data_IF_275633405540
#
_entry.id   IF_275633405540
#
_cell.length_a   1.000
_cell.length_b   1.000
_cell.length_c   1.000
_cell.angle_alpha   90.00
_cell.angle_beta   90.00
_cell.angle_gamma   90.00
#
_symmetry.space_group_name_H-M   'P 1'
#
loop_
_entity.id
_entity.type
_entity.pdbx_description
1 polymer ?
#
# COMPACT_ATOMS: atom_id res chain seq x y z
N UNK A 1 9.41 25.64 -23.14
CA UNK A 1 9.56 25.57 -21.68
C UNK A 1 9.14 24.41 -21.34
N UNK A 2 7.44 24.96 -20.95
CA UNK A 2 6.59 23.84 -20.11
C UNK A 2 6.50 22.35 -20.40
N UNK A 3 6.90 21.84 -21.97
CA UNK A 3 7.30 20.68 -22.04
C UNK A 3 8.30 19.98 -22.05
N UNK A 4 10.01 20.62 -21.60
CA UNK A 4 10.56 20.48 -21.21
C UNK A 4 10.65 19.94 -19.76
N UNK A 5 10.24 21.26 -18.95
CA UNK A 5 9.71 21.27 -17.09
C UNK A 5 9.16 20.04 -17.09
N UNK A 6 7.84 19.52 -17.82
CA UNK A 6 7.60 18.66 -17.37
C UNK A 6 7.95 16.99 -17.59
N UNK A 7 9.04 16.78 -17.78
CA UNK A 7 9.90 15.41 -18.27
C UNK A 7 11.06 15.85 -17.17
N UNK A 8 10.88 16.49 -16.05
CA UNK A 8 11.97 16.60 -15.08
C UNK A 8 11.23 16.16 -14.00
N UNK A 9 12.40 15.23 -12.98
CA UNK A 9 12.11 14.78 -11.82
C UNK A 9 11.52 15.84 -10.71
N UNK A 10 10.65 15.74 -9.54
CA UNK A 10 10.17 16.87 -9.07
C UNK A 10 10.83 17.72 -7.79
N UNK A 11 12.25 16.74 -7.63
CA UNK A 11 13.34 17.29 -6.81
C UNK A 11 13.57 18.59 -7.63
N UNK A 12 14.10 18.39 -9.17
CA UNK A 12 14.87 19.13 -9.58
C UNK A 12 13.77 20.28 -10.12
N UNK A 13 12.35 20.22 -10.20
CA UNK A 13 11.33 21.14 -10.64
C UNK A 13 10.79 22.20 -8.96
N UNK A 14 11.66 21.66 -7.68
CA UNK A 14 11.38 21.97 -7.09
C UNK A 14 12.32 23.22 -6.62
N UNK A 15 13.36 23.01 -7.12
CA UNK A 15 15.02 24.04 -6.80
C UNK A 15 14.74 25.57 -7.73
N UNK A 16 14.00 25.29 -8.75
CA UNK A 16 13.47 26.67 -9.11
C UNK A 16 12.49 27.36 -8.69
N UNK A 17 11.67 26.77 -7.94
CA UNK A 17 10.72 27.48 -6.90
C UNK A 17 12.04 28.65 -6.34
N UNK A 18 12.58 28.08 -5.85
CA UNK A 18 14.05 29.06 -5.22
C UNK A 18 14.72 30.35 -5.90
N UNK A 19 14.02 30.42 -7.13
CA UNK A 19 14.98 31.71 -8.43
C UNK A 19 14.36 32.38 -8.40
N UNK A 20 12.45 32.08 -8.96
CA UNK A 20 11.49 33.26 -8.72
C UNK A 20 10.00 32.95 -8.43
N UNK A 21 9.37 33.69 -7.90
CA UNK A 21 7.85 33.56 -8.25
C UNK A 21 7.15 33.55 -9.65
N UNK A 22 7.92 33.88 -10.43
CA UNK A 22 7.51 33.80 -11.87
C UNK A 22 7.77 31.98 -12.70
N UNK A 23 8.79 31.48 -11.57
CA UNK A 23 8.71 30.21 -12.23
C UNK A 23 7.84 29.24 -11.22
N UNK A 24 7.52 29.49 -9.98
CA UNK A 24 6.47 28.16 -9.39
C UNK A 24 5.21 27.80 -10.34
N UNK A 25 5.83 27.04 -11.51
CA UNK A 25 4.51 26.79 -12.91
C UNK A 25 4.29 25.49 -11.83
N UNK A 26 4.82 24.92 -11.06
CA UNK A 26 4.29 23.62 -10.18
C UNK A 26 3.31 23.52 -9.34
N UNK A 27 2.80 25.03 -9.57
CA UNK A 27 1.26 25.43 -8.72
C UNK A 27 0.49 25.54 -9.59
N UNK A 28 0.52 25.33 -11.19
CA UNK A 28 -0.36 25.37 -11.65
C UNK A 28 -1.04 24.12 -12.30
N UNK A 29 -1.89 23.70 -12.09
CA UNK A 29 -3.20 22.65 -12.73
C UNK A 29 -2.59 21.81 -13.98
N UNK A 30 -2.27 22.59 -14.94
CA UNK A 30 -2.48 22.23 -16.16
C UNK A 30 -1.15 21.50 -16.21
N UNK A 31 0.33 22.06 -15.81
CA UNK A 31 0.95 21.79 -15.99
C UNK A 31 1.85 20.36 -14.66
N UNK A 32 1.05 20.34 -13.62
CA UNK A 32 0.59 18.97 -12.65
C UNK A 32 0.47 17.77 -13.38
N UNK A 33 -0.90 17.84 -13.93
CA UNK A 33 -1.56 16.84 -15.00
C UNK A 33 -0.66 16.39 -15.78
N UNK A 34 -0.48 17.31 -16.94
CA UNK A 34 0.92 17.40 -17.72
C UNK A 34 2.21 16.50 -17.04
N UNK A 35 3.12 16.93 -16.59
CA UNK A 35 3.89 16.64 -15.40
C UNK A 35 3.68 14.51 -14.82
N UNK A 36 2.36 14.74 -14.14
CA UNK A 36 2.11 13.46 -14.11
C UNK A 36 1.44 12.46 -15.19
N UNK A 37 1.67 12.95 -16.07
CA UNK A 37 1.26 12.02 -17.60
C UNK A 37 2.35 11.22 -18.09
N UNK A 38 3.65 12.67 -18.28
CA UNK A 38 4.63 12.22 -18.85
C UNK A 38 5.44 11.43 -17.38
N UNK A 39 4.99 11.05 -16.41
CA UNK A 39 6.29 10.39 -14.82
C UNK A 39 5.29 8.44 -14.71
N UNK A 40 4.15 8.95 -15.47
CA UNK A 40 3.30 7.82 -15.34
C UNK A 40 3.91 6.62 -15.51
N UNK A 41 4.55 6.22 -16.24
CA UNK A 41 5.34 4.68 -15.81
C UNK A 41 6.50 5.07 -15.35
N UNK A 42 7.01 5.94 -15.00
CA UNK A 42 8.14 6.36 -13.82
C UNK A 42 7.70 6.33 -12.59
N UNK A 43 8.17 4.69 -12.33
CA UNK A 43 8.09 4.37 -10.74
C UNK A 43 9.26 4.42 -10.10
N UNK A 44 9.11 4.88 -8.76
CA UNK A 44 10.29 4.91 -8.02
C UNK A 44 9.68 4.10 -6.69
N UNK A 45 10.89 3.72 -5.82
CA UNK A 45 10.38 2.70 -4.59
C UNK A 45 10.33 3.17 -3.32
N UNK A 46 9.40 3.30 -2.67
CA UNK A 46 9.65 3.72 -1.02
C UNK A 46 9.90 2.30 -0.42
N UNK A 47 11.06 2.98 0.46
CA UNK A 47 11.87 2.01 1.58
C UNK A 47 11.49 2.49 2.64
N UNK A 48 11.21 1.81 3.34
CA UNK A 48 10.89 2.16 5.19
C UNK A 48 12.01 1.02 5.80
N UNK A 49 12.80 1.74 6.62
CA UNK A 49 13.78 0.61 7.13
C UNK A 49 13.90 1.55 8.59
N UNK A 50 13.58 0.37 9.59
CA UNK A 50 13.24 0.43 11.31
C UNK A 50 15.11 0.52 11.67
N UNK A 51 15.31 1.79 12.34
CA UNK A 51 16.40 1.78 13.29
C UNK A 51 16.32 1.07 14.49
N UNK A 52 17.33 0.38 15.42
CA UNK A 52 17.43 -0.25 16.57
C UNK A 52 16.74 0.79 17.60
N UNK A 53 16.47 2.24 17.27
CA UNK A 53 15.11 2.89 18.70
C UNK A 53 13.83 2.70 17.95
N UNK A 54 13.49 1.59 17.50
CA UNK A 54 12.21 1.73 16.53
C UNK A 54 11.66 3.13 15.75
N UNK A 55 12.67 3.67 15.20
CA UNK A 55 12.29 5.18 14.55
C UNK A 55 12.19 4.35 12.92
N UNK A 56 11.57 4.87 12.25
CA UNK A 56 11.14 4.59 10.64
C UNK A 56 12.00 5.73 9.83
N UNK A 57 13.15 5.21 9.00
CA UNK A 57 13.57 6.30 8.29
C UNK A 57 13.11 5.95 6.42
N UNK A 58 12.52 7.04 5.97
CA UNK A 58 12.29 6.77 4.75
C UNK A 58 13.34 6.79 4.01
N UNK A 59 13.07 6.15 2.68
CA UNK A 59 14.18 6.40 1.51
C UNK A 59 13.36 6.43 0.51
N UNK A 60 13.57 6.83 -1.12
CA UNK A 60 13.36 6.78 -2.29
C UNK A 60 14.45 6.29 -2.85
N UNK A 61 14.40 5.28 -3.99
CA UNK A 61 15.30 5.20 -5.12
C UNK A 61 14.38 4.20 -6.63
N UNK A 62 15.03 4.56 -7.95
CA UNK A 62 14.55 3.78 -8.68
C UNK A 62 14.94 2.19 -8.91
N UNK A 63 15.98 1.82 -8.32
CA UNK A 63 16.87 0.83 -8.42
C UNK A 63 16.83 0.28 -6.84
N UNK A 64 16.63 -1.07 -6.57
CA UNK A 64 16.16 -2.04 -5.18
C UNK A 64 18.37 -1.86 -4.67
N UNK A 65 18.97 -2.56 -6.06
CA UNK A 65 20.03 -2.97 -5.62
C UNK A 65 21.21 -2.31 -6.16
N UNK A 66 20.85 -0.54 -6.24
CA UNK A 66 21.75 0.01 -6.16
C UNK A 66 21.73 1.33 -5.59
N UNK A 67 23.17 1.65 -4.89
CA UNK A 67 22.88 3.37 -4.16
C UNK A 67 22.59 4.17 -4.70
N UNK A 68 22.66 4.55 -6.21
CA UNK A 68 23.55 5.52 -6.96
C UNK A 68 21.97 7.18 -6.82
N UNK A 69 21.11 6.69 -7.10
CA UNK A 69 19.74 7.15 -6.61
C UNK A 69 18.98 7.64 -5.50
N UNK A 70 19.90 6.84 -4.43
CA UNK A 70 19.03 6.60 -3.20
C UNK A 70 18.85 7.87 -2.12
N UNK A 71 17.75 8.45 -1.79
CA UNK A 71 17.17 9.76 -1.48
C UNK A 71 16.79 9.46 -0.35
N UNK A 72 17.57 9.93 1.24
CA UNK A 72 16.54 9.82 2.44
C UNK A 72 15.81 11.10 2.47
N UNK A 73 14.53 10.76 2.89
CA UNK A 73 13.63 11.32 3.07
C UNK A 73 13.10 11.86 5.03
N UNK A 74 14.13 13.03 4.83
CA UNK A 74 13.74 13.17 6.28
C UNK A 74 12.87 14.11 7.19
N UNK A 75 11.96 14.49 6.05
CA UNK A 75 10.57 15.18 6.41
C UNK A 75 9.90 14.81 7.50
N UNK A 76 9.47 13.71 7.80
CA UNK A 76 8.59 12.88 8.45
C UNK A 76 9.16 12.72 10.09
N UNK A 77 8.72 12.96 11.18
CA UNK A 77 8.84 13.05 12.88
C UNK A 77 9.80 11.61 13.01
N UNK A 78 11.01 11.22 13.77
CA UNK A 78 11.73 10.00 13.65
C UNK A 78 10.57 8.95 14.57
N UNK A 79 9.55 8.43 14.61
CA UNK A 79 9.29 7.59 15.18
C UNK A 79 8.39 6.25 14.19
N UNK A 80 7.89 5.42 14.76
CA UNK A 80 7.26 3.90 13.80
C UNK A 80 5.82 4.99 13.23
N UNK A 81 5.64 4.46 11.83
CA UNK A 81 4.78 4.79 11.36
C UNK A 81 4.13 3.42 10.39
N UNK A 82 2.99 3.54 9.85
CA UNK A 82 2.28 2.73 9.25
C UNK A 82 1.92 3.16 8.04
N UNK A 83 2.70 2.40 6.96
CA UNK A 83 1.61 2.90 5.55
C UNK A 83 0.38 2.34 5.31
N UNK A 84 -0.76 3.21 5.25
CA UNK A 84 -1.73 2.64 4.47
C UNK A 84 -2.27 2.68 3.71
N UNK A 85 -1.49 2.80 2.55
CA UNK A 85 -1.23 3.32 0.89
C UNK A 85 -1.16 4.64 0.43
N UNK A 86 -1.26 4.37 -1.12
CA UNK A 86 -0.93 5.39 -2.16
C UNK A 86 -1.93 5.50 -2.77
N UNK A 87 -1.93 6.95 -3.17
CA UNK A 87 -2.78 7.51 -4.41
C UNK A 87 -1.72 8.23 -5.57
N UNK A 88 -1.71 8.42 -6.41
CA UNK A 88 -1.25 9.46 -7.51
C UNK A 88 -0.28 9.99 -6.74
N UNK A 89 0.98 9.29 -5.93
CA UNK A 89 2.22 9.76 -5.58
C UNK A 89 2.16 10.34 -3.78
N UNK A 90 0.63 10.22 -3.56
CA UNK A 90 0.67 10.51 -2.18
C UNK A 90 0.06 9.45 -1.28
N UNK A 91 0.57 8.92 -0.35
CA UNK A 91 0.59 8.34 0.98
C UNK A 91 0.04 8.70 2.63
N UNK A 92 -0.97 7.93 2.54
CA UNK A 92 -1.58 8.03 4.02
C UNK A 92 -0.87 7.10 4.92
N UNK A 93 -0.61 7.86 6.03
CA UNK A 93 0.35 7.26 7.20
C UNK A 93 0.01 7.17 8.56
N UNK A 94 -0.04 6.46 9.14
CA UNK A 94 -0.54 6.71 10.81
C UNK A 94 1.13 6.68 11.10
N UNK A 95 1.00 7.80 12.41
CA UNK A 95 2.06 8.05 13.17
C UNK A 95 2.17 7.47 14.76
N UNK A 96 3.53 6.60 15.01
CA UNK A 96 2.71 5.56 16.64
C UNK A 96 3.20 7.09 17.21
N UNK A 97 2.28 7.47 18.10
CA UNK A 97 2.58 8.47 18.84
C UNK A 97 1.27 8.34 20.15
N UNK A 98 1.44 9.03 21.07
CA UNK A 98 0.34 9.22 22.41
C UNK A 98 -1.08 9.68 21.66
N UNK A 99 -1.17 10.06 21.15
CA UNK A 99 -2.28 10.73 20.07
C UNK A 99 -2.60 10.16 18.84
N UNK A 100 -1.74 8.69 18.16
CA UNK A 100 -2.17 8.07 17.45
C UNK A 100 -2.52 9.09 16.38
N UNK A 101 -1.66 9.78 15.58
CA UNK A 101 -2.14 10.49 13.75
C UNK A 101 -2.05 9.88 12.23
N UNK A 102 -2.96 10.72 11.74
CA UNK A 102 -2.76 10.09 10.37
C UNK A 102 -2.35 11.45 9.65
N UNK A 103 -1.58 10.98 8.52
CA UNK A 103 -1.17 12.35 7.96
C UNK A 103 -1.11 12.00 6.45
N UNK A 104 -1.53 12.85 5.41
CA UNK A 104 -1.52 13.00 4.35
C UNK A 104 -0.04 13.59 3.74
N UNK A 105 0.99 12.28 3.37
CA UNK A 105 2.13 12.59 2.86
C UNK A 105 2.46 12.78 1.04
N UNK A 106 3.25 14.06 0.74
CA UNK A 106 4.19 13.45 -0.73
C UNK A 106 5.62 13.59 -0.56
N UNK A 107 6.15 11.82 -0.64
CA UNK A 107 7.68 11.87 -0.53
C UNK A 107 8.52 12.75 -1.74
N UNK A 108 7.55 13.55 -2.95
CA UNK A 108 8.27 14.12 -3.87
C UNK A 108 8.55 15.27 -3.19
N UNK A 109 7.21 15.97 -2.95
CA UNK A 109 7.30 17.51 -2.59
C UNK A 109 7.87 17.56 -0.96
N UNK A 110 7.89 16.74 -0.60
CA UNK A 110 8.36 16.37 1.00
C UNK A 110 7.65 17.39 1.95
N UNK A 111 5.87 17.45 1.32
CA UNK A 111 5.10 18.16 2.59
C UNK A 111 4.00 16.98 2.75
N UNK A 112 3.95 17.32 4.57
CA UNK A 112 2.88 16.58 4.87
C UNK A 112 1.36 17.82 5.47
N UNK A 113 0.62 16.93 6.29
CA UNK A 113 -0.59 17.67 6.60
C UNK A 113 -1.66 16.70 7.42
N UNK A 114 -1.96 16.58 8.47
CA UNK A 114 -2.61 16.03 9.56
C UNK A 114 -3.72 15.91 9.27
N UNK A 115 -4.81 14.95 8.50
CA UNK A 115 -5.68 14.77 8.73
C UNK A 115 -6.95 15.27 9.97
N UNK A 116 -8.32 15.80 9.96
CA UNK A 116 -8.83 15.40 11.09
C UNK A 116 -9.10 14.52 11.46
N UNK A 117 -9.23 13.81 12.97
CA UNK A 117 -9.28 12.50 13.24
C UNK A 117 -10.64 12.06 13.03
N UNK A 118 -11.36 10.63 12.87
CA UNK A 118 -12.53 10.71 12.76
C UNK A 118 -13.32 10.81 14.37
N UNK A 119 -14.41 10.43 14.22
CA UNK A 119 -15.32 11.12 15.65
C UNK A 119 -15.10 9.44 16.53
N UNK A 120 -14.98 8.40 15.47
CA UNK A 120 -14.82 7.07 17.12
C UNK A 120 -13.36 6.70 17.18
N UNK A 121 -12.19 7.68 16.82
CA UNK A 121 -10.96 7.60 17.03
C UNK A 121 -9.89 6.75 15.70
N UNK A 122 -8.96 7.03 16.14
CA UNK A 122 -8.12 6.28 14.93
C UNK A 122 -7.36 4.61 15.78
N UNK A 123 -7.55 4.87 17.01
CA UNK A 123 -7.20 3.58 17.57
C UNK A 123 -7.97 1.88 17.23
N UNK A 124 -7.44 1.18 16.82
CA UNK A 124 -8.19 -0.10 16.04
C UNK A 124 -8.86 0.20 14.88
N UNK A 125 -8.42 1.50 14.32
CA UNK A 125 -9.08 1.85 12.83
C UNK A 125 -8.31 1.24 11.43
N UNK A 126 -8.91 0.88 10.28
CA UNK A 126 -7.89 0.74 9.43
C UNK A 126 -8.18 1.70 8.42
N UNK A 127 -7.36 2.17 7.46
CA UNK A 127 -7.30 3.32 6.50
C UNK A 127 -6.86 2.71 5.97
N UNK A 128 -7.70 3.70 4.37
CA UNK A 128 -7.05 3.49 2.82
C UNK A 128 -7.46 4.76 2.04
N UNK A 129 -6.44 5.21 1.14
CA UNK A 129 -6.72 6.31 0.47
C UNK A 129 -7.04 5.99 -1.07
N UNK A 130 -8.05 6.98 -1.32
CA UNK A 130 -8.66 6.65 -2.86
C UNK A 130 -8.77 7.97 -3.58
N UNK A 131 -8.94 7.58 -5.02
CA UNK A 131 -9.02 9.28 -5.30
C UNK A 131 -10.77 8.91 -6.00
N UNK A 132 -11.75 9.86 -5.83
CA UNK A 132 -12.99 9.96 -6.59
C UNK A 132 -13.06 10.86 -7.88
N UNK A 133 -12.80 10.09 -8.95
CA UNK A 133 -12.84 10.62 -10.87
C UNK A 133 -14.04 11.38 -10.20
N UNK A 134 -15.35 11.29 -9.47
CA UNK A 134 -16.41 11.87 -10.03
C UNK A 134 -16.62 13.39 -9.62
N UNK A 135 -15.79 13.56 -8.11
CA UNK A 135 -16.27 14.43 -7.72
C UNK A 135 -14.92 15.41 -7.14
N UNK A 136 -13.30 14.46 -8.53
CA UNK A 136 -12.66 14.79 -8.56
C UNK A 136 -12.13 15.37 -7.29
N UNK A 137 -12.09 14.50 -6.29
CA UNK A 137 -11.37 14.81 -4.88
C UNK A 137 -10.44 12.97 -4.33
N UNK A 138 -9.70 13.60 -3.21
CA UNK A 138 -9.10 12.42 -3.12
C UNK A 138 -10.16 11.82 -1.48
N UNK A 139 -10.29 10.36 -0.90
CA UNK A 139 -10.89 10.29 0.08
C UNK A 139 -10.40 9.49 1.13
N UNK A 140 -10.35 9.51 2.19
CA UNK A 140 -9.79 8.60 3.04
C UNK A 140 -11.27 7.64 3.32
N UNK A 141 -10.72 6.15 3.05
CA UNK A 141 -11.89 5.07 3.90
C UNK A 141 -11.45 4.73 5.41
N UNK A 142 -12.16 4.97 6.35
CA UNK A 142 -12.19 4.56 7.28
C UNK A 142 -12.67 3.41 8.02
N UNK A 143 -12.70 2.56 8.84
CA UNK A 143 -13.38 1.43 9.06
C UNK A 143 -12.62 0.74 10.51
N UNK A 144 -13.27 1.11 11.57
CA UNK A 144 -12.90 0.96 13.11
C UNK A 144 -13.21 -0.17 13.32
N UNK A 145 -12.83 -1.16 14.14
CA UNK A 145 -12.99 -2.36 14.90
C UNK A 145 -13.15 -1.93 16.15
N UNK A 146 -14.52 -2.00 16.36
CA UNK A 146 -15.01 -2.08 17.82
C UNK A 146 -14.74 -3.27 18.99
N UNK A 147 -13.73 -3.14 19.16
CA UNK A 147 -13.23 -4.57 20.33
C UNK A 147 -14.12 -5.21 21.12
N UNK A 148 -15.16 -4.32 21.39
CA UNK A 148 -16.32 -5.15 22.24
C UNK A 148 -17.09 -6.23 22.18
N UNK A 149 -17.32 -6.92 22.87
CA UNK A 149 -17.89 -8.19 23.01
C UNK A 149 -19.23 -8.71 22.19
N UNK A 150 -19.85 -7.18 22.23
CA UNK A 150 -21.14 -7.33 21.55
C UNK A 150 -20.81 -6.98 20.14
N UNK A 151 -22.02 -7.43 18.81
CA UNK A 151 -21.97 -7.40 17.75
C UNK A 151 -22.39 -5.96 17.75
N UNK A 152 -21.41 -4.71 17.54
CA UNK A 152 -21.91 -3.16 17.23
C UNK A 152 -21.60 -3.23 15.67
N UNK A 153 -22.25 -2.35 14.85
CA UNK A 153 -22.58 -2.08 13.70
C UNK A 153 -20.93 -1.16 13.48
N UNK A 154 -20.03 -2.22 12.86
CA UNK A 154 -18.29 -1.38 12.69
C UNK A 154 -18.95 0.16 11.74
N UNK A 155 -18.10 1.50 12.53
CA UNK A 155 -18.17 2.34 12.33
C UNK A 155 -17.47 2.38 10.79
N UNK A 156 -17.72 3.16 10.16
CA UNK A 156 -17.42 3.44 8.83
C UNK A 156 -17.57 4.71 8.43
N UNK A 157 -16.10 5.27 8.17
CA UNK A 157 -16.31 6.79 7.81
C UNK A 157 -15.50 7.03 6.35
N UNK A 158 -15.95 7.63 5.68
CA UNK A 158 -15.34 8.36 4.46
C UNK A 158 -15.05 9.97 4.81
N UNK A 159 -13.42 10.18 4.79
CA UNK A 159 -13.28 11.33 4.60
C UNK A 159 -13.15 12.43 3.07
N UNK A 160 -13.97 12.89 3.07
CA UNK A 160 -13.79 13.75 1.75
C UNK A 160 -12.62 15.34 1.93
N UNK A 161 -11.41 14.93 1.30
CA UNK A 161 -10.12 15.75 1.38
C UNK A 161 -10.64 17.51 1.05
N UNK A 162 -11.57 17.87 0.19
CA UNK A 162 -11.77 19.24 -0.22
C UNK A 162 -12.61 19.20 1.04
N UNK A 163 -13.22 19.13 1.62
CA UNK A 163 -14.79 19.42 2.19
C UNK A 163 -13.86 19.29 3.77
N UNK A 164 -12.62 18.54 3.99
CA UNK A 164 -12.03 18.39 5.28
C UNK A 164 -13.44 17.97 6.14
N UNK A 165 -14.19 16.74 5.50
CA UNK A 165 -15.12 16.60 6.63
C UNK A 165 -15.67 14.86 6.33
N UNK A 166 -16.05 14.22 7.30
CA UNK A 166 -16.26 13.31 7.89
C UNK A 166 -17.59 12.38 7.73
N UNK A 167 -17.68 11.92 7.36
CA UNK A 167 -19.31 11.22 6.79
C UNK A 167 -19.46 10.00 7.22
N UNK A 168 -20.56 8.78 7.47
CA UNK A 168 -20.84 8.17 8.18
C UNK A 168 -21.28 7.36 6.84
N UNK A 169 -20.27 5.69 6.68
CA UNK A 169 -20.84 4.91 5.80
C UNK A 169 -22.03 3.88 6.62
N UNK A 170 -23.42 3.64 6.08
CA UNK A 170 -24.18 2.86 7.07
C UNK A 170 -24.62 1.55 5.88
N UNK A 171 -23.49 0.35 6.60
CA UNK A 171 -23.67 -0.71 5.60
C UNK A 171 -24.01 -2.37 6.81
N UNK A 172 -25.20 -2.83 6.00
CA UNK A 172 -26.20 -3.21 6.84
C UNK A 172 -25.94 -4.88 7.07
N UNK A 173 -24.16 -5.06 6.68
CA UNK A 173 -23.83 -6.37 6.73
C UNK A 173 -22.40 -6.42 7.59
N UNK A 174 -22.87 -6.75 9.16
CA UNK A 174 -21.17 -6.59 9.40
C UNK A 174 -20.22 -7.32 9.91
N UNK A 175 -20.88 -8.59 9.21
CA UNK A 175 -19.93 -9.40 9.40
C UNK A 175 -18.75 -9.63 7.94
N UNK A 176 -19.04 -8.71 7.08
CA UNK A 176 -18.10 -8.17 5.89
C UNK A 176 -17.31 -7.35 5.99
N UNK A 177 -17.23 -6.90 7.11
CA UNK A 177 -16.63 -5.58 7.37
C UNK A 177 -15.42 -5.58 8.01
N UNK A 178 -14.78 -6.26 8.95
CA UNK A 178 -13.92 -6.13 9.59
C UNK A 178 -12.37 -6.63 8.72
N UNK A 179 -11.48 -5.70 8.53
CA UNK A 179 -10.55 -6.31 7.80
C UNK A 179 -9.95 -7.38 8.47
N UNK A 180 -9.41 -8.33 8.07
CA UNK A 180 -8.07 -9.15 8.76
C UNK A 180 -6.88 -8.53 8.37
N UNK A 181 -6.31 -7.80 9.39
CA UNK A 181 -5.40 -7.14 9.11
C UNK A 181 -4.06 -7.88 8.75
N UNK A 182 -3.49 -7.59 7.79
CA UNK A 182 -2.81 -8.89 7.43
C UNK A 182 -1.26 -8.66 7.84
N UNK A 183 -0.52 -10.02 7.97
CA UNK A 183 0.97 -9.31 8.55
C UNK A 183 1.88 -8.02 8.03
N UNK A 184 1.67 -7.93 6.75
CA UNK A 184 2.05 -6.33 5.90
C UNK A 184 1.40 -5.12 6.64
N UNK A 185 0.53 -5.00 7.65
CA UNK A 185 -0.24 -3.91 8.43
C UNK A 185 -0.89 -2.92 7.27
N UNK A 186 -1.11 -3.63 6.19
CA UNK A 186 -1.60 -2.99 5.29
C UNK A 186 -3.18 -3.91 4.56
N UNK A 187 -4.39 -3.57 4.69
CA UNK A 187 -5.14 -4.71 4.68
C UNK A 187 -6.18 -4.11 3.64
N UNK A 188 -6.39 -3.02 2.95
CA UNK A 188 -7.20 -2.18 2.24
C UNK A 188 -6.09 -1.54 0.81
N UNK A 189 -6.90 -2.25 -0.78
CA UNK A 189 -6.33 -1.57 -1.55
C UNK A 189 -7.39 -0.86 -2.41
N UNK A 190 -7.08 0.13 -2.87
CA UNK A 190 -8.38 1.25 -3.79
C UNK A 190 -7.62 0.89 -5.37
N UNK A 191 -8.67 0.87 -5.85
CA UNK A 191 -8.66 0.02 -7.59
C UNK A 191 -9.71 0.49 -8.27
N UNK A 192 -10.21 0.91 -9.37
CA UNK A 192 -11.33 1.07 -10.17
C UNK A 192 -12.63 1.91 -9.72
N UNK A 193 -11.79 2.37 -8.38
CA UNK A 193 -13.02 3.70 -8.13
C UNK A 193 -13.83 2.77 -6.68
N UNK A 194 -13.20 1.81 -6.24
CA UNK A 194 -13.96 0.89 -5.00
C UNK A 194 -12.62 0.78 -4.36
N UNK A 195 -12.55 0.53 -2.78
CA UNK A 195 -11.94 0.04 -1.80
C UNK A 195 -12.17 -1.45 -1.38
N UNK A 196 -10.80 -1.99 -1.38
CA UNK A 196 -11.34 -3.65 -1.49
C UNK A 196 -10.27 -3.98 -0.17
N UNK A 197 -11.04 -5.08 0.63
CA UNK A 197 -10.40 -5.90 2.08
C UNK A 197 -10.81 -7.52 1.85
N UNK A 198 -10.14 -8.29 2.78
CA UNK A 198 -10.23 -9.46 3.07
C UNK A 198 -10.65 -9.55 4.15
N UNK A 199 -12.21 -9.67 4.77
CA UNK A 199 -12.71 -9.85 5.81
C UNK A 199 -12.03 -11.33 6.93
N UNK A 200 -12.27 -12.18 5.87
CA UNK A 200 -11.92 -13.89 6.85
C UNK A 200 -11.34 -14.42 5.45
N UNK A 201 -10.41 -14.14 4.72
CA UNK A 201 -9.21 -14.81 4.01
C UNK A 201 -10.33 -15.39 2.81
N UNK A 202 -11.68 -15.46 2.36
CA UNK A 202 -12.34 -16.66 1.24
C UNK A 202 -12.98 -16.23 0.48
N UNK A 203 -13.21 -14.60 0.84
CA UNK A 203 -13.93 -13.52 -0.31
C UNK A 203 -12.97 -12.26 -0.43
N UNK A 204 -13.40 -11.28 -1.46
CA UNK A 204 -13.10 -10.09 -1.24
C UNK A 204 -14.34 -9.16 -1.45
N UNK A 205 -14.25 -7.92 -0.26
CA UNK A 205 -15.09 -7.06 -0.33
C UNK A 205 -14.75 -6.23 -0.94
N UNK A 206 -15.76 -5.38 -1.92
CA UNK A 206 -15.09 -4.39 -2.29
C UNK A 206 -16.75 -2.70 -1.29
N UNK A 207 -16.03 -2.02 -1.87
CA UNK A 207 -16.48 -0.40 -1.13
C UNK A 207 -16.37 0.57 -2.49
N UNK A 208 -17.67 0.36 -3.38
CA UNK A 208 -17.33 1.80 -4.25
C UNK A 208 -18.17 2.66 -3.94
N UNK A 209 -17.22 4.12 -4.34
CA UNK A 209 -17.18 5.58 -3.72
C UNK A 209 -18.27 6.08 -3.87
N UNK A 210 -18.73 5.84 -5.66
CA UNK A 210 -19.62 6.64 -6.01
C UNK A 210 -20.83 6.37 -6.23
N UNK A 211 -20.95 4.86 -5.46
CA UNK A 211 -23.01 4.04 -5.01
C UNK A 211 -22.72 4.23 -3.83
N UNK A 212 -21.59 3.76 -2.67
CA UNK A 212 -21.77 3.70 -1.74
C UNK A 212 -22.17 2.25 -1.43
N UNK A 213 -22.14 1.10 -2.44
CA UNK A 213 -22.59 -0.32 -2.47
C UNK A 213 -21.06 -0.84 -2.32
N UNK A 214 -21.58 -1.48 -1.12
CA UNK A 214 -20.74 -3.02 -0.67
C UNK A 214 -21.15 -4.39 -1.99
N UNK A 215 -20.19 -5.19 -2.37
CA UNK A 215 -19.94 -6.19 -3.24
C UNK A 215 -19.00 -7.17 -2.81
N UNK A 216 -19.63 -8.51 -3.11
CA UNK A 216 -18.69 -9.53 -2.79
C UNK A 216 -18.39 -9.79 -4.11
N UNK A 217 -16.97 -9.90 -4.09
CA UNK A 217 -15.82 -10.42 -4.93
C UNK A 217 -15.58 -12.08 -4.94
N UNK A 218 -16.01 -13.38 -5.31
CA UNK A 218 -15.52 -14.37 -5.06
C UNK A 218 -14.09 -14.65 -5.14
N UNK A 219 -13.27 -15.45 -4.79
CA UNK A 219 -12.44 -15.89 -5.15
C UNK A 219 -12.30 -17.16 -6.38
N UNK A 220 -11.32 -17.02 -7.11
CA UNK A 220 -11.55 -18.15 -8.25
C UNK A 220 -11.23 -19.52 -7.99
N UNK A 221 -12.21 -20.33 -8.63
CA UNK A 221 -12.69 -21.85 -7.99
C UNK A 221 -11.67 -22.96 -7.19
N UNK A 222 -10.79 -22.42 -8.48
CA UNK A 222 -9.27 -23.11 -7.63
C UNK A 222 -8.68 -22.69 -6.67
N UNK A 223 -8.97 -21.50 -6.13
CA UNK A 223 -8.69 -21.41 -4.84
C UNK A 223 -9.66 -21.48 -3.51
N UNK A 224 -10.94 -21.79 -3.89
CA UNK A 224 -12.15 -22.29 -3.02
C UNK A 224 -11.69 -23.89 -2.87
N UNK A 225 -11.26 -24.43 -3.75
CA UNK A 225 -10.99 -25.85 -3.54
C UNK A 225 -10.55 -26.51 -2.44
N UNK A 226 -11.82 -27.02 -1.70
CA UNK A 226 -11.45 -27.61 -0.43
C UNK A 226 -9.59 -27.48 -0.01
N UNK A 227 -9.71 -27.27 1.28
CA UNK A 227 -8.48 -27.72 1.97
C UNK A 227 -8.34 -29.23 2.21
N UNK A 228 -7.07 -29.87 1.44
CA UNK A 228 -7.05 -31.06 1.32
C UNK A 228 -6.65 -31.20 3.07
N UNK A 229 -6.91 -32.70 3.60
CA UNK A 229 -7.15 -32.99 5.06
C UNK A 229 -5.50 -32.84 6.10
N UNK A 230 -4.77 -32.15 5.24
CA UNK A 230 -3.03 -32.10 5.48
C UNK A 230 -2.68 -31.01 5.47
N UNK A 231 -3.45 -29.76 5.21
CA UNK A 231 -2.97 -28.39 4.42
C UNK A 231 -3.39 -27.60 6.11
N UNK A 232 -2.33 -26.53 6.51
CA UNK A 232 -2.44 -25.64 7.61
C UNK A 232 -3.50 -24.42 7.27
N UNK A 233 -3.34 -23.42 8.06
CA UNK A 233 -3.96 -22.17 8.13
C UNK A 233 -3.79 -21.41 6.74
N UNK A 234 -4.81 -21.14 5.89
CA UNK A 234 -5.10 -20.10 4.62
C UNK A 234 -4.41 -19.39 4.79
N UNK A 235 -3.62 -18.91 4.39
CA UNK A 235 -2.93 -17.03 4.10
C UNK A 235 -3.42 -16.39 3.31
N UNK A 236 -3.86 -14.97 3.24
CA UNK A 236 -3.73 -14.42 2.01
C UNK A 236 -3.92 -12.82 2.03
N UNK A 237 -3.48 -12.08 1.33
CA UNK A 237 -2.86 -10.61 1.31
C UNK A 237 -3.41 -10.28 -0.37
N UNK A 238 -3.91 -8.70 -0.28
CA UNK A 238 -4.62 -7.98 -1.47
C UNK A 238 -3.55 -7.01 -1.95
N UNK A 239 -3.32 -6.81 -2.84
CA UNK A 239 -2.07 -6.19 -3.95
C UNK A 239 -3.16 -5.72 -4.96
N UNK A 240 -2.48 -4.56 -5.77
CA UNK A 240 -2.70 -4.18 -7.05
C UNK A 240 -0.88 -4.41 -7.90
N UNK A 241 -1.34 -4.81 -8.83
CA UNK A 241 -0.36 -5.31 -9.45
C UNK A 241 -0.53 -4.90 -11.13
N UNK A 242 0.01 -3.94 -11.55
CA UNK A 242 0.01 -3.58 -13.31
C UNK A 242 -1.61 -2.69 -13.06
N UNK A 243 -2.18 -2.35 -12.18
CA UNK A 243 -3.96 -2.32 -12.54
C UNK A 243 -4.63 -2.95 -12.27
N UNK A 244 -4.24 -4.46 -12.19
CA UNK A 244 -5.36 -5.64 -11.82
C UNK A 244 -5.41 -5.30 -10.41
N UNK A 245 -6.11 -5.97 -9.43
CA UNK A 245 -6.83 -6.35 -8.56
C UNK A 245 -5.96 -7.79 -8.42
N UNK A 246 -5.43 -7.92 -7.52
CA UNK A 246 -4.49 -9.03 -7.04
C UNK A 246 -5.10 -10.15 -5.60
N UNK A 247 -4.77 -11.12 -5.68
CA UNK A 247 -4.39 -12.02 -4.35
C UNK A 247 -3.42 -12.87 -4.57
N UNK A 248 -2.63 -12.80 -3.33
CA UNK A 248 -1.47 -13.43 -3.16
C UNK A 248 -2.48 -14.03 -1.63
N UNK A 249 -2.18 -15.99 -2.05
CA UNK A 249 -2.52 -16.82 -1.29
C UNK A 249 -0.71 -17.61 -0.53
N UNK A 250 -1.25 -18.27 0.28
CA UNK A 250 -0.36 -19.71 0.57
C UNK A 250 -0.36 -20.30 1.16
N UNK A 251 -0.44 -21.54 1.66
CA UNK A 251 -0.42 -23.57 2.18
C UNK A 251 0.44 -23.14 2.73
N UNK A 252 0.65 -23.52 4.09
CA UNK A 252 1.46 -24.38 4.52
C UNK A 252 1.12 -25.59 5.21
N UNK A 253 2.10 -26.47 4.91
CA UNK A 253 1.78 -28.31 5.13
C UNK A 253 1.65 -28.49 6.23
N UNK A 254 1.45 -29.41 6.64
CA UNK A 254 1.44 -29.82 8.09
C UNK A 254 2.39 -30.76 8.30
N UNK A 255 2.68 -31.79 7.85
CA UNK A 255 4.01 -32.46 7.72
C UNK A 255 5.51 -31.91 6.86
N UNK A 256 5.14 -30.84 6.81
CA UNK A 256 6.54 -30.24 6.04
C UNK A 256 6.78 -29.11 5.88
N UNK A 257 8.49 -28.17 5.60
CA UNK A 257 8.32 -26.95 5.91
C UNK A 257 7.60 -26.22 4.22
N UNK A 258 7.78 -27.17 2.90
CA UNK A 258 7.02 -26.57 1.74
C UNK A 258 5.69 -25.87 1.93
N UNK A 259 5.87 -25.09 1.51
CA UNK A 259 4.72 -23.55 1.04
C UNK A 259 4.09 -23.51 -0.47
N UNK A 260 3.42 -23.63 -0.76
CA UNK A 260 2.83 -23.22 -2.27
C UNK A 260 2.10 -21.70 -2.07
N UNK A 261 3.01 -20.43 -2.16
CA UNK A 261 2.78 -19.52 -2.84
C UNK A 261 1.93 -19.63 -4.09
N UNK A 262 1.00 -18.47 -4.41
CA UNK A 262 -0.23 -18.48 -5.99
C UNK A 262 -0.27 -17.11 -5.42
N UNK A 263 -0.08 -16.40 -6.94
CA UNK A 263 -0.39 -14.68 -7.11
C UNK A 263 -1.24 -14.93 -8.15
N UNK A 264 -2.57 -14.60 -8.38
CA UNK A 264 -4.00 -14.49 -9.07
C UNK A 264 -4.37 -13.07 -9.09
N UNK A 265 -4.48 -12.56 -10.52
CA UNK A 265 -4.91 -11.05 -10.85
C UNK A 265 -6.02 -11.45 -11.40
N UNK A 266 -6.75 -10.40 -11.46
CA UNK A 266 -8.27 -10.54 -11.88
C UNK A 266 -8.17 -9.29 -13.33
N UNK A 267 -7.94 -10.11 -14.43
CA UNK A 267 -7.88 -9.41 -15.41
C UNK A 267 -9.06 -8.30 -16.47
N UNK A 268 -10.30 -8.55 -16.21
CA UNK A 268 -11.28 -8.12 -16.29
C UNK A 268 -11.94 -7.68 -15.01
N UNK A 269 -11.52 -6.60 -14.41
CA UNK A 269 -12.12 -6.24 -13.24
C UNK A 269 -13.85 -6.33 -13.18
N UNK A 270 -14.40 -7.21 -11.65
CA UNK A 270 -15.66 -7.81 -11.78
C UNK A 270 -16.05 -8.70 -11.93
N UNK A 271 -15.26 -9.39 -13.00
CA UNK A 271 -15.14 -10.69 -13.85
C UNK A 271 -14.76 -11.67 -12.98
N UNK A 272 -15.52 -12.36 -12.50
CA UNK A 272 -15.03 -14.01 -11.77
C UNK A 272 -14.41 -14.61 -12.84
N UNK A 273 -14.76 -15.00 -13.73
CA UNK A 273 -13.86 -15.42 -14.84
C UNK A 273 -12.84 -15.42 -15.76
N UNK A 274 -12.51 -13.93 -14.75
CA UNK A 274 -10.87 -13.22 -15.76
C UNK A 274 -9.90 -13.32 -14.66
N UNK A 275 -10.24 -13.98 -13.67
CA UNK A 275 -9.06 -14.25 -12.44
C UNK A 275 -7.92 -15.63 -13.16
N UNK A 276 -6.76 -15.19 -13.25
CA UNK A 276 -5.28 -15.86 -13.95
C UNK A 276 -4.65 -15.88 -12.96
N UNK A 277 -3.93 -17.25 -13.14
CA UNK A 277 -3.27 -17.29 -11.91
C UNK A 277 -1.35 -17.01 -12.73
N UNK A 278 -0.74 -15.73 -12.00
CA UNK A 278 0.45 -15.23 -12.63
C UNK A 278 2.04 -16.37 -12.17
N UNK A 279 1.53 -16.49 -11.02
CA UNK A 279 2.53 -17.20 -10.42
C UNK A 279 2.44 -18.21 -9.48
N UNK A 280 2.73 -19.38 -9.63
CA UNK A 280 2.92 -20.24 -8.36
C UNK A 280 4.57 -21.20 -7.86
N UNK A 281 4.59 -20.16 -7.02
CA UNK A 281 6.51 -20.79 -6.10
C UNK A 281 5.94 -21.66 -5.18
N UNK A 282 6.81 -22.66 -5.19
CA UNK A 282 7.39 -23.68 -4.16
C UNK A 282 8.15 -22.75 -3.20
N UNK A 283 8.50 -23.38 -2.31
CA UNK A 283 9.28 -22.49 -0.89
C UNK A 283 9.36 -22.32 0.11
N UNK A 284 10.26 -23.51 0.78
CA UNK A 284 10.21 -23.78 2.08
C UNK A 284 10.52 -22.66 3.12
N UNK A 285 8.95 -22.65 4.14
CA UNK A 285 9.19 -21.29 5.18
C UNK A 285 8.34 -20.70 4.37
N UNK A 286 8.00 -20.10 3.52
CA UNK A 286 7.40 -18.70 3.40
C UNK A 286 5.61 -19.05 4.13
N UNK A 287 5.48 -18.10 4.60
CA UNK A 287 4.17 -17.95 5.13
C UNK A 287 3.02 -17.11 4.54
N UNK A 288 3.61 -16.44 4.20
CA UNK A 288 2.29 -15.08 3.57
C UNK A 288 3.57 -14.18 2.03
N UNK A 289 3.19 -13.53 1.29
CA UNK A 289 3.59 -12.76 -0.13
C UNK A 289 2.60 -11.55 -0.30
N UNK A 290 3.29 -10.58 -0.61
CA UNK A 290 2.47 -9.61 -1.31
C UNK A 290 3.39 -8.94 -2.54
N UNK A 291 2.57 -8.95 -3.82
CA UNK A 291 3.50 -8.60 -4.86
C UNK A 291 3.28 -6.71 -4.52
N UNK A 292 4.35 -6.30 -5.19
CA UNK A 292 4.38 -5.30 -5.35
C UNK A 292 4.92 -4.57 -6.44
N UNK A 293 5.57 -4.96 -7.16
CA UNK A 293 5.87 -4.30 -8.53
C UNK A 293 5.95 -5.74 -9.47
N UNK A 294 6.09 -5.24 -10.77
CA UNK A 294 6.51 -6.09 -11.87
C UNK A 294 7.80 -5.40 -13.13
N UNK A 295 8.76 -6.48 -12.82
CA UNK A 295 10.10 -5.76 -13.67
C UNK A 295 9.46 -5.57 -15.12
N UNK A 296 10.59 -5.01 -15.86
CA UNK A 296 10.62 -5.35 -17.43
C UNK A 296 10.86 -6.45 -18.15
N UNK A 297 11.34 -7.24 -17.41
CA UNK A 297 11.64 -8.74 -17.65
C UNK A 297 10.78 -9.56 -17.00
N UNK A 298 9.35 -9.17 -17.08
CA UNK A 298 8.56 -10.12 -16.47
C UNK A 298 8.31 -10.50 -15.01
N UNK A 299 9.88 -10.47 -14.53
CA UNK A 299 9.49 -10.76 -13.09
C UNK A 299 9.08 -10.02 -11.92
N UNK A 300 8.06 -10.77 -10.87
CA UNK A 300 7.41 -9.84 -9.96
C UNK A 300 8.22 -9.53 -8.57
N UNK A 301 8.12 -8.23 -7.96
CA UNK A 301 8.68 -8.30 -6.29
C UNK A 301 7.82 -8.86 -5.74
N UNK A 302 7.84 -9.69 -4.82
CA UNK A 302 7.54 -10.07 -3.26
C UNK A 302 7.92 -9.43 -2.27
N UNK A 303 7.00 -8.93 -1.84
CA UNK A 303 7.28 -8.89 0.09
C UNK A 303 6.61 -9.91 0.82
N UNK A 304 7.59 -10.41 1.67
CA UNK A 304 7.18 -12.13 1.94
C UNK A 304 7.82 -11.95 3.38
N UNK A 305 6.88 -12.50 4.27
CA UNK A 305 7.01 -13.47 5.74
C UNK A 305 7.53 -14.76 5.79
N UNK A 306 8.87 -14.95 6.18
CA UNK A 306 9.04 -16.46 6.08
C UNK A 306 9.79 -16.71 7.35
N UNK A 307 8.81 -18.05 8.13
CA UNK A 307 9.33 -18.63 9.25
C UNK A 307 10.31 -19.56 8.96
N UNK A 308 11.98 -18.89 10.28
CA UNK A 308 12.77 -20.06 10.30
C UNK A 308 12.99 -20.38 11.63
N UNK A 309 14.27 -21.14 11.85
CA UNK A 309 14.66 -21.33 13.69
C UNK A 309 15.25 -19.88 14.34
N UNK A 310 15.27 -18.83 13.03
CA UNK A 310 15.24 -18.13 13.67
C UNK A 310 13.97 -16.75 14.18
N UNK A 311 12.93 -17.43 13.93
CA UNK A 311 11.48 -16.37 13.93
C UNK A 311 11.01 -16.31 12.67
N UNK A 312 10.17 -15.45 12.58
CA UNK A 312 9.40 -14.32 11.53
C UNK A 312 10.40 -13.46 10.69
N UNK A 313 10.77 -13.38 9.75
CA UNK A 313 11.79 -12.81 8.81
C UNK A 313 10.75 -11.95 7.51
N UNK A 314 10.70 -10.46 7.46
CA UNK A 314 10.22 -9.92 6.29
C UNK A 314 11.54 -9.45 5.37
N UNK A 315 11.31 -10.20 4.18
CA UNK A 315 12.18 -9.90 3.25
C UNK A 315 11.69 -9.58 1.91
N UNK A 316 12.65 -9.01 0.96
CA UNK A 316 12.36 -8.69 -0.61
C UNK A 316 12.67 -9.93 -1.57
N UNK A 317 11.76 -10.45 -2.12
CA UNK A 317 12.35 -11.50 -3.37
C UNK A 317 11.54 -11.75 -4.85
N UNK A 318 11.93 -12.09 -5.57
CA UNK A 318 11.47 -12.28 -6.94
C UNK A 318 11.18 -13.82 -6.89
N UNK A 319 10.82 -14.66 -8.66
CA UNK A 319 10.61 -15.67 -8.32
C UNK A 319 11.86 -16.22 -8.65
N UNK A 320 13.14 -15.38 -8.99
CA UNK A 320 14.43 -15.59 -9.24
C UNK A 320 15.28 -16.25 -7.61
N UNK A 321 15.04 -15.39 -7.14
CA UNK A 321 15.38 -15.54 -5.58
C UNK A 321 14.92 -14.43 -4.70
N UNK A 322 15.98 -14.04 -3.43
CA UNK A 322 16.19 -12.86 -2.55
C UNK A 322 16.45 -11.67 -3.24
N UNK A 323 15.88 -10.65 -3.14
CA UNK A 323 16.92 -9.55 -3.47
C UNK A 323 17.78 -8.78 -2.67
N UNK A 324 18.84 -8.73 -2.80
CA UNK A 324 19.96 -7.92 -1.83
C UNK A 324 19.71 -6.20 -1.98
N UNK A 325 19.47 -5.55 -1.11
CA UNK A 325 19.17 -4.39 -0.87
C UNK A 325 20.81 -3.65 -1.27
N UNK A 326 20.51 -2.35 -1.57
CA UNK A 326 21.80 -1.46 -1.62
C UNK A 326 22.35 -1.16 -0.21
N UNK A 327 21.66 -1.30 0.99
CA UNK A 327 21.86 -1.21 2.33
C UNK A 327 22.09 -2.54 3.31
N UNK A 328 21.89 -3.37 2.80
CA UNK A 328 22.66 -5.23 3.17
C UNK A 328 24.27 -4.91 3.37
N UNK A 329 24.69 -4.01 2.20
CA UNK A 329 25.84 -3.82 2.22
C UNK A 329 26.32 -2.81 3.36
N UNK A 330 25.76 -2.02 3.50
CA UNK A 330 26.21 -0.95 4.09
C UNK A 330 26.16 -1.68 6.36
N UNK A 331 25.40 -2.28 6.14
CA UNK A 331 24.43 -2.62 7.85
C UNK A 331 25.03 -4.57 8.22
N UNK A 332 25.59 -5.43 7.32
CA UNK A 332 26.50 -6.53 8.18
C UNK A 332 26.96 -6.46 9.01
N UNK A 333 27.38 -5.35 10.02
CA UNK A 333 27.28 -5.39 11.18
C UNK A 333 26.24 -5.46 12.71
N UNK A 334 25.14 -5.34 12.46
CA UNK A 334 24.16 -5.44 13.56
C UNK A 334 22.63 -6.23 13.00
N UNK A 335 22.58 -7.05 13.91
CA UNK A 335 21.25 -8.30 13.64
C UNK A 335 20.10 -7.67 13.60
N UNK A 336 20.06 -6.43 14.13
CA UNK A 336 18.55 -5.84 14.74
C UNK A 336 18.23 -5.12 13.75
N UNK A 337 18.14 -4.31 12.73
CA UNK A 337 17.88 -3.12 11.75
C UNK A 337 17.63 -3.92 10.72
N UNK A 338 16.34 -3.85 10.38
CA UNK A 338 15.74 -4.63 9.23
C UNK A 338 14.49 -3.93 8.44
N UNK A 339 14.29 -4.50 7.31
CA UNK A 339 13.42 -3.65 6.37
C UNK A 339 12.45 -3.89 7.03
N UNK A 340 11.56 -2.73 7.34
CA UNK A 340 10.12 -2.78 7.60
C UNK A 340 9.08 -2.66 6.66
N UNK A 341 9.16 -1.96 5.47
CA UNK A 341 8.28 -1.82 3.89
C UNK A 341 8.91 -1.51 3.36
N UNK A 342 8.56 -2.10 1.88
CA UNK A 342 8.81 -1.47 0.84
C UNK A 342 7.55 -1.69 0.31
N UNK A 343 7.28 -0.09 -1.26
CA UNK A 343 6.18 0.19 -1.75
C UNK A 343 6.83 0.55 -3.43
N UNK A 344 6.05 0.92 -3.62
CA UNK A 344 6.06 1.81 -5.17
C UNK A 344 5.36 2.92 -5.00
N UNK A 345 5.97 4.12 -5.56
CA UNK A 345 5.25 5.32 -6.01
C UNK A 345 5.36 5.86 -7.98
N UNK A 346 4.88 6.71 -8.14
CA UNK A 346 4.89 7.98 -9.17
C UNK A 346 5.06 9.01 -8.83
N UNK A 347 6.33 9.96 -8.79
CA UNK A 347 6.45 11.08 -8.61
C UNK A 347 5.14 12.12 -8.89
N UNK A 348 4.97 13.06 -8.03
CA UNK A 348 4.06 14.07 -7.92
C UNK A 348 3.91 15.21 -7.65
N UNK A 349 3.43 16.09 -8.20
CA UNK A 349 3.38 17.57 -7.69
C UNK A 349 2.43 18.33 -6.80
N UNK A 350 1.70 17.29 -6.65
CA UNK A 350 0.36 17.28 -5.97
C UNK A 350 0.72 17.77 -4.06
N UNK A 351 0.84 19.12 -3.94
CA UNK A 351 0.86 19.06 -2.64
C UNK A 351 -0.13 18.87 -1.43
N UNK A 352 0.01 17.87 -0.38
CA UNK A 352 -1.37 17.37 0.76
C UNK A 352 -1.39 18.70 1.26
N UNK A 353 -1.37 19.78 1.85
CA UNK A 353 -1.38 21.12 1.99
C UNK A 353 -2.96 21.84 1.06
N UNK A 354 -2.78 21.43 -0.19
CA UNK A 354 -4.01 22.42 -1.03
C UNK A 354 -4.96 21.33 -1.38
N UNK A 355 -5.03 19.97 -0.51
CA UNK A 355 -6.30 19.09 -0.93
C UNK A 355 -7.07 19.53 0.59
N UNK A 356 -6.93 19.80 1.43
CA UNK A 356 -8.04 20.22 2.81
C UNK A 356 -8.24 21.66 3.07
#
# INVERSE_FOLDING_TARGET
MWEILSRLPVRSLLRFKCVTKSWDITSDPYFQMKHQRHHANSTKFLVVHCNLNRDHNFYSTSSLSSPDDVQKLDDLPPKSHILFGSCHGLFLIGVGSSNNQVLLWNPSTRESILLPPPEFGILNSYFALGYDQTTNDYVVLTIHDDMTLTPVDPHCGILALKSASWRKVCIKTPTLFCPCRDSFGTCMVFIHGAFHWLPCGFLVVSLSISNQTLTEIPFPDQMCNRQPPNLGIKQCSLSVLEGMLCISSSWRRIDGEDTTFMLWAMKDYGVKESWIQLFKINFTGLDLGKSIYRFPDGDVLFDVYTSGEGGFCRSLRTSKGPIQLWFDWFHSFYEYSTIFDVTTFTESLISPKSLL
#
